data_IF_769077124535
#
_entry.id   IF_769077124535
#
_cell.length_a   1.000
_cell.length_b   1.000
_cell.length_c   1.000
_cell.angle_alpha   90.00
_cell.angle_beta   90.00
_cell.angle_gamma   90.00
#
_symmetry.space_group_name_H-M   'P 1'
#
loop_
_entity.id
_entity.type
_entity.pdbx_description
1 polymer ?
#
# COMPACT_ATOMS: atom_id res chain seq x y z
N UNK A 1 -24.60 58.97 -31.95
CA UNK A 1 -24.66 59.34 -30.13
C UNK A 1 -24.63 58.19 -29.32
N UNK A 2 -24.13 57.53 -28.74
CA UNK A 2 -24.42 56.05 -28.00
C UNK A 2 -23.40 55.50 -27.65
N UNK A 3 -22.05 56.30 -26.59
CA UNK A 3 -21.63 55.44 -25.28
C UNK A 3 -20.48 54.26 -26.00
N UNK A 4 -19.08 54.30 -25.03
CA UNK A 4 -18.34 53.79 -25.50
C UNK A 4 -18.38 52.19 -23.90
N UNK A 5 -18.14 51.34 -24.14
CA UNK A 5 -17.91 50.15 -23.15
C UNK A 5 -16.49 50.41 -22.98
N UNK A 6 -16.63 50.94 -21.44
CA UNK A 6 -14.64 50.50 -21.07
C UNK A 6 -14.70 50.13 -19.85
N UNK A 7 -14.12 48.47 -19.47
CA UNK A 7 -13.41 48.03 -17.78
C UNK A 7 -12.44 47.05 -18.32
N UNK A 8 -11.10 48.15 -18.37
CA UNK A 8 -10.32 47.83 -16.70
C UNK A 8 -10.19 46.44 -16.67
N UNK A 9 -8.56 45.86 -17.25
CA UNK A 9 -8.51 45.10 -16.19
C UNK A 9 -7.90 45.73 -14.80
N UNK A 10 -7.72 44.39 -13.96
CA UNK A 10 -7.25 44.77 -12.69
C UNK A 10 -6.22 43.62 -12.54
N UNK A 11 -4.97 43.74 -12.52
CA UNK A 11 -3.58 43.13 -11.91
C UNK A 11 -4.06 42.75 -10.32
N UNK A 12 -3.86 41.12 -10.21
CA UNK A 12 -3.70 41.17 -8.60
C UNK A 12 -2.34 42.01 -7.85
N UNK A 13 -2.67 42.81 -6.64
CA UNK A 13 -2.26 43.36 -5.59
C UNK A 13 -0.72 42.26 -5.19
N UNK A 14 -0.09 42.37 -5.35
CA UNK A 14 1.46 42.20 -4.31
C UNK A 14 1.09 42.36 -2.97
N UNK A 15 0.78 40.97 -2.20
CA UNK A 15 1.05 41.74 -0.93
C UNK A 15 2.97 41.71 -0.50
N UNK A 16 2.76 42.60 0.04
CA UNK A 16 4.32 42.98 0.73
C UNK A 16 4.77 42.55 2.16
N UNK A 17 4.98 41.67 2.31
CA UNK A 17 5.59 41.10 3.82
C UNK A 17 6.82 41.31 3.90
N UNK A 18 6.78 42.53 4.79
CA UNK A 18 8.06 43.30 5.24
C UNK A 18 7.52 42.44 7.20
N UNK A 19 8.95 42.03 7.39
CA UNK A 19 9.53 41.30 8.82
C UNK A 19 9.60 40.09 9.26
N UNK A 20 10.98 39.78 9.26
CA UNK A 20 11.70 39.20 10.10
C UNK A 20 13.04 38.78 9.67
N UNK A 21 14.17 39.81 9.92
CA UNK A 21 15.24 40.24 9.99
C UNK A 21 15.73 39.38 11.40
N UNK A 22 15.95 38.63 11.21
CA UNK A 22 17.11 37.91 12.48
C UNK A 22 17.13 36.34 12.63
N UNK A 23 18.40 35.77 12.02
CA UNK A 23 18.68 35.08 12.93
C UNK A 23 20.08 34.28 11.99
N UNK A 24 21.20 34.81 11.91
CA UNK A 24 22.29 33.89 11.05
C UNK A 24 22.94 33.03 12.95
N UNK A 25 23.52 31.98 11.70
CA UNK A 25 24.55 31.13 12.52
C UNK A 25 24.06 30.66 13.98
N UNK A 26 23.91 29.40 13.60
CA UNK A 26 24.20 28.25 15.15
C UNK A 26 24.31 26.86 14.23
N UNK A 27 25.92 26.94 14.04
CA UNK A 27 26.56 25.10 14.43
C UNK A 27 25.83 24.25 13.58
N UNK A 28 26.90 24.18 12.43
CA UNK A 28 27.88 22.63 12.47
C UNK A 28 27.80 21.73 13.49
N UNK A 29 28.17 20.64 13.39
CA UNK A 29 28.81 19.25 13.93
C UNK A 29 28.39 18.59 14.62
N UNK A 30 27.73 17.49 14.49
CA UNK A 30 27.96 16.08 15.15
C UNK A 30 28.90 15.11 14.43
N UNK A 31 29.78 15.38 14.41
CA UNK A 31 30.55 14.47 13.91
C UNK A 31 30.55 12.77 14.82
N UNK A 32 30.97 11.85 14.00
CA UNK A 32 31.85 10.43 14.93
C UNK A 32 31.24 9.89 16.21
N UNK A 33 30.65 8.48 15.73
CA UNK A 33 30.42 7.86 16.54
C UNK A 33 31.45 6.66 16.04
N UNK A 34 32.58 5.82 16.80
CA UNK A 34 33.52 4.89 16.78
C UNK A 34 32.25 3.43 16.82
N UNK A 35 32.50 3.08 15.39
CA UNK A 35 32.08 1.03 15.30
C UNK A 35 32.94 0.57 16.23
N UNK A 36 32.68 -0.25 17.26
CA UNK A 36 32.75 -1.48 18.24
C UNK A 36 33.13 -2.91 16.80
N UNK A 37 34.30 -2.87 16.52
CA UNK A 37 34.60 -3.80 16.44
C UNK A 37 35.38 -5.35 16.92
N UNK A 38 34.60 -6.52 17.25
CA UNK A 38 35.01 -7.42 18.12
C UNK A 38 35.11 -8.14 17.58
N UNK A 39 36.99 -9.11 16.89
CA UNK A 39 36.67 -9.54 16.32
C UNK A 39 37.14 -10.90 17.84
N UNK A 40 36.95 -12.02 16.88
CA UNK A 40 36.99 -13.47 17.82
C UNK A 40 36.90 -15.09 17.25
N UNK A 41 38.09 -15.25 17.02
CA UNK A 41 38.32 -16.60 16.37
C UNK A 41 38.64 -17.58 17.19
N UNK A 42 38.10 -18.35 17.43
CA UNK A 42 38.34 -19.99 17.78
C UNK A 42 37.90 -21.11 17.25
N UNK A 43 38.70 -21.68 17.04
CA UNK A 43 38.94 -23.17 16.75
C UNK A 43 38.27 -24.08 16.90
N UNK A 44 37.90 -25.06 15.55
CA UNK A 44 37.16 -26.23 15.86
C UNK A 44 37.66 -27.14 16.93
N UNK A 45 37.07 -28.15 17.58
CA UNK A 45 37.35 -29.48 17.93
C UNK A 45 36.26 -30.80 17.42
N UNK A 46 37.01 -31.34 17.01
CA UNK A 46 36.68 -32.91 17.01
C UNK A 46 35.88 -33.18 17.65
N UNK A 47 35.56 -34.83 17.48
CA UNK A 47 35.32 -35.91 18.11
C UNK A 47 34.45 -35.91 19.45
N UNK A 48 33.10 -36.48 19.80
CA UNK A 48 32.55 -36.91 20.64
C UNK A 48 31.37 -37.89 20.78
N UNK A 49 31.27 -38.89 20.36
CA UNK A 49 30.38 -40.14 19.93
C UNK A 49 29.85 -40.39 21.59
N UNK A 50 28.87 -39.81 21.71
CA UNK A 50 27.92 -40.41 23.00
C UNK A 50 26.61 -41.19 22.86
N UNK A 51 26.87 -42.49 22.48
CA UNK A 51 25.12 -43.13 22.68
C UNK A 51 24.91 -43.11 23.82
N UNK A 52 23.74 -42.62 24.02
CA UNK A 52 22.62 -43.19 25.14
C UNK A 52 21.53 -43.38 24.66
N UNK A 53 20.69 -44.57 25.19
CA UNK A 53 20.07 -45.40 24.93
C UNK A 53 18.45 -44.58 25.49
N UNK A 54 17.79 -44.18 25.10
CA UNK A 54 16.31 -43.92 25.72
C UNK A 54 15.22 -43.55 24.71
N UNK A 55 14.45 -44.56 24.93
CA UNK A 55 13.16 -44.85 23.95
C UNK A 55 12.58 -42.98 24.22
N UNK A 56 12.26 -42.42 23.58
CA UNK A 56 10.97 -41.28 23.40
C UNK A 56 9.87 -41.87 22.64
N UNK A 57 8.65 -41.53 23.54
CA UNK A 57 7.65 -42.27 24.05
C UNK A 57 7.02 -41.51 22.40
N UNK A 58 6.39 -42.04 21.52
CA UNK A 58 5.78 -41.30 20.50
C UNK A 58 4.37 -40.88 21.22
N UNK A 59 4.08 -39.49 21.64
CA UNK A 59 3.07 -38.87 21.80
C UNK A 59 2.17 -38.93 21.07
N UNK A 60 1.25 -39.97 20.85
CA UNK A 60 0.28 -39.95 19.80
C UNK A 60 -0.59 -39.07 20.77
N UNK A 61 -1.20 -37.32 20.36
CA UNK A 61 -2.40 -36.64 20.48
C UNK A 61 -3.27 -37.48 20.20
N UNK A 62 -4.26 -37.99 21.14
CA UNK A 62 -5.19 -39.00 20.94
C UNK A 62 -7.13 -37.83 20.64
N UNK A 63 -6.88 -37.45 19.58
CA UNK A 63 -8.66 -36.66 19.33
C UNK A 63 -8.36 -35.52 18.40
N UNK A 64 -7.74 -34.65 17.52
CA UNK A 64 -7.65 -34.29 17.05
C UNK A 64 -8.75 -34.97 15.70
N UNK A 65 -9.92 -34.88 15.76
CA UNK A 65 -11.61 -34.99 15.51
C UNK A 65 -11.37 -33.51 14.21
N UNK A 66 -10.81 -33.60 13.10
CA UNK A 66 -11.01 -32.50 12.00
C UNK A 66 -12.33 -31.50 12.56
N UNK A 67 -12.15 -30.75 13.69
CA UNK A 67 -13.00 -29.48 13.08
C UNK A 67 -12.98 -28.78 12.01
N UNK A 68 -14.24 -28.46 10.98
CA UNK A 68 -14.25 -27.88 10.12
C UNK A 68 -13.51 -26.57 10.11
N UNK A 69 -12.20 -25.94 10.03
CA UNK A 69 -11.81 -25.16 10.35
C UNK A 69 -12.27 -24.23 10.13
N UNK A 70 -13.27 -23.05 11.15
CA UNK A 70 -13.78 -21.85 11.08
C UNK A 70 -12.90 -20.95 9.80
N UNK A 71 -13.55 -20.85 8.46
CA UNK A 71 -12.85 -19.50 7.67
C UNK A 71 -13.15 -18.40 8.79
N UNK A 72 -11.91 -17.71 8.63
CA UNK A 72 -11.56 -16.48 9.67
C UNK A 72 -12.01 -15.70 8.72
N UNK A 73 -12.76 -14.54 9.32
CA UNK A 73 -13.32 -13.51 8.45
C UNK A 73 -13.04 -11.89 9.46
N UNK A 74 -13.11 -10.75 8.91
CA UNK A 74 -12.58 -9.78 9.47
C UNK A 74 -13.62 -8.75 10.60
N UNK A 75 -13.46 -8.16 11.58
CA UNK A 75 -14.77 -7.40 12.21
C UNK A 75 -14.98 -6.46 11.37
N UNK A 76 -15.82 -6.69 10.30
CA UNK A 76 -16.48 -5.70 9.30
C UNK A 76 -17.45 -5.13 10.33
N UNK A 77 -17.84 -5.54 11.56
CA UNK A 77 -19.09 -4.51 12.75
C UNK A 77 -18.17 -3.66 13.00
N UNK A 78 -17.28 -3.19 13.42
CA UNK A 78 -16.52 -2.29 14.16
C UNK A 78 -16.27 -2.00 12.76
N UNK A 79 -15.66 -2.05 11.73
CA UNK A 79 -15.33 -0.90 10.39
C UNK A 79 -16.69 -0.80 9.58
N UNK A 80 -17.82 -0.54 10.16
CA UNK A 80 -18.61 0.02 9.60
C UNK A 80 -19.49 -1.13 8.38
N UNK A 81 -19.02 -2.23 8.28
CA UNK A 81 -19.26 -2.86 7.35
C UNK A 81 -17.98 -3.08 6.31
N UNK A 82 -17.64 -1.79 6.61
CA UNK A 82 -16.17 -1.62 5.38
C UNK A 82 -15.41 -1.54 6.01
N UNK A 83 -14.03 -2.81 5.90
CA UNK A 83 -12.31 -2.82 5.72
C UNK A 83 -11.58 -2.12 5.11
N UNK A 84 -10.22 -1.18 5.65
CA UNK A 84 -9.60 -0.94 4.66
C UNK A 84 -8.78 -1.55 3.97
N UNK A 85 -8.58 -1.71 2.90
CA UNK A 85 -7.75 -2.77 1.68
C UNK A 85 -6.14 -1.84 1.28
N UNK A 86 -5.53 -1.95 1.86
CA UNK A 86 -4.21 -1.61 1.50
C UNK A 86 -3.71 -2.17 0.31
N UNK A 87 -3.45 -2.37 -1.29
CA UNK A 87 -3.13 -3.11 -2.21
C UNK A 87 -1.17 -3.02 -2.69
N UNK A 88 -0.60 -3.69 -2.33
CA UNK A 88 1.17 -3.09 -2.65
C UNK A 88 1.55 -4.66 -3.61
N UNK A 89 2.54 -3.69 -4.80
CA UNK A 89 2.79 -4.73 -5.57
C UNK A 89 3.68 -5.93 -4.84
N UNK A 90 3.84 -7.38 -5.27
CA UNK A 90 4.12 -8.60 -4.53
C UNK A 90 6.07 -8.64 -5.01
N UNK A 91 6.37 -7.97 -6.11
CA UNK A 91 7.41 -7.56 -6.47
C UNK A 91 8.79 -6.76 -5.76
N UNK A 92 8.02 -6.13 -5.82
CA UNK A 92 9.16 -4.61 -4.65
C UNK A 92 8.33 -4.05 -3.46
N UNK A 93 7.00 -4.65 -3.04
CA UNK A 93 6.53 -3.90 -1.92
C UNK A 93 5.72 -2.34 -2.61
N UNK A 94 5.99 -1.77 -3.17
CA UNK A 94 5.28 -0.58 -4.00
C UNK A 94 3.94 -0.45 -3.68
N UNK A 95 2.97 0.54 -2.63
CA UNK A 95 1.79 0.95 -2.51
C UNK A 95 1.12 0.96 -3.87
N UNK A 96 0.09 0.00 -4.40
CA UNK A 96 -0.59 0.58 -5.31
C UNK A 96 -1.51 1.26 -5.62
N UNK A 97 -2.70 0.71 -4.28
CA UNK A 97 -3.71 1.99 -4.02
C UNK A 97 -4.19 1.60 -2.90
N UNK A 98 -5.25 2.24 -2.39
CA UNK A 98 -6.28 1.73 -0.78
C UNK A 98 -7.40 1.85 -2.06
N UNK A 99 -8.34 1.17 -1.11
CA UNK A 99 -9.56 0.67 -1.73
C UNK A 99 -10.63 0.27 -0.07
N UNK A 100 -11.33 0.09 -0.27
CA UNK A 100 -12.64 -0.79 0.71
C UNK A 100 -12.68 -2.21 0.04
N UNK A 101 -13.11 -3.04 1.28
CA UNK A 101 -13.40 -4.18 0.77
C UNK A 101 -14.96 -4.99 1.73
N UNK A 102 -16.17 -4.97 1.44
CA UNK A 102 -17.13 -5.36 2.29
C UNK A 102 -16.75 -6.87 2.30
N UNK A 103 -18.00 -7.39 3.10
CA UNK A 103 -17.79 -9.01 3.02
C UNK A 103 -17.70 -9.96 2.08
N UNK A 104 -18.48 -9.49 1.17
CA UNK A 104 -18.89 -10.05 -0.39
C UNK A 104 -17.26 -9.95 -1.25
N UNK A 105 -16.94 -8.69 -0.92
CA UNK A 105 -15.28 -8.38 -1.86
C UNK A 105 -14.20 -9.20 -1.29
N UNK A 106 -14.13 -8.99 0.07
CA UNK A 106 -13.41 -9.87 0.40
C UNK A 106 -13.64 -11.89 0.40
N UNK A 107 -15.19 -11.83 0.67
CA UNK A 107 -14.69 -13.60 0.05
C UNK A 107 -14.81 -13.94 -1.11
N UNK A 108 -14.90 -13.20 -2.68
CA UNK A 108 -14.75 -13.02 -3.71
C UNK A 108 -13.47 -12.77 -3.81
N UNK A 109 -12.83 -12.42 -3.33
CA UNK A 109 -11.12 -11.92 -3.17
C UNK A 109 -10.81 -13.21 -3.16
N UNK A 110 -11.06 -14.02 -2.01
CA UNK A 110 -10.09 -15.14 -1.35
C UNK A 110 -10.33 -16.36 -2.50
N UNK A 111 -11.60 -16.61 -2.91
CA UNK A 111 -12.48 -17.43 -3.93
C UNK A 111 -11.97 -17.62 -5.12
N UNK A 112 -11.48 -16.24 -5.76
CA UNK A 112 -11.39 -16.30 -7.23
C UNK A 112 -9.89 -15.71 -7.68
N UNK A 113 -8.82 -15.67 -6.28
CA UNK A 113 -7.59 -15.18 -6.40
C UNK A 113 -7.97 -14.02 -7.16
N UNK A 114 -8.74 -12.92 -7.32
CA UNK A 114 -8.55 -11.78 -8.34
C UNK A 114 -9.22 -10.76 -6.89
N UNK A 115 -8.58 -9.57 -6.90
CA UNK A 115 -9.10 -8.55 -5.65
C UNK A 115 -10.32 -8.10 -6.51
N UNK A 116 -11.22 -7.81 -5.58
CA UNK A 116 -12.50 -7.50 -5.42
C UNK A 116 -12.54 -6.23 -4.41
N UNK A 117 -13.23 -5.02 -4.63
CA UNK A 117 -13.30 -3.79 -3.70
C UNK A 117 -14.99 -3.53 -3.53
N UNK A 118 -15.31 -2.70 -2.78
CA UNK A 118 -16.51 -2.29 -2.51
C UNK A 118 -16.60 -0.58 -3.11
N UNK A 119 -17.34 0.20 -3.48
CA UNK A 119 -17.00 1.14 -4.10
C UNK A 119 -18.00 2.06 -3.10
N UNK A 120 -17.71 2.99 -2.24
CA UNK A 120 -18.63 3.92 -1.17
C UNK A 120 -19.59 4.88 -2.39
N UNK A 121 -18.72 5.86 -3.13
CA UNK A 121 -19.66 6.29 -4.40
C UNK A 121 -20.47 5.40 -5.19
N UNK A 122 -20.38 4.74 -5.15
CA UNK A 122 -20.76 3.83 -6.42
C UNK A 122 -22.34 2.88 -5.70
N UNK A 123 -22.04 2.42 -4.39
CA UNK A 123 -22.36 1.79 -3.67
C UNK A 123 -22.79 0.03 -4.47
N UNK A 124 -21.62 -0.24 -4.47
CA UNK A 124 -21.19 -1.26 -5.93
C UNK A 124 -19.90 -2.21 -5.32
N UNK A 125 -20.17 -3.30 -5.37
CA UNK A 125 -18.84 -4.47 -6.06
C UNK A 125 -18.14 -4.24 -7.21
N UNK A 126 -16.64 -4.21 -7.23
CA UNK A 126 -16.11 -4.28 -8.62
C UNK A 126 -14.98 -5.10 -8.37
N UNK A 127 -14.66 -5.70 -9.51
CA UNK A 127 -13.19 -6.89 -9.89
C UNK A 127 -12.11 -5.82 -10.18
N UNK A 128 -11.09 -5.70 -9.94
CA UNK A 128 -10.06 -5.05 -10.13
C UNK A 128 -9.60 -5.27 -11.88
N UNK A 129 -9.69 -4.18 -12.65
CA UNK A 129 -9.33 -4.64 -13.84
C UNK A 129 -10.32 -5.42 -15.13
N UNK A 130 -11.67 -5.75 -14.27
CA UNK A 130 -12.18 -5.65 -15.27
C UNK A 130 -12.72 -5.33 -16.58
N UNK A 131 -12.64 -3.79 -16.96
CA UNK A 131 -12.95 -3.15 -17.69
C UNK A 131 -11.80 -2.79 -18.68
N UNK A 132 -10.64 -2.46 -17.89
CA UNK A 132 -9.33 -2.36 -18.29
C UNK A 132 -8.44 -3.04 -18.90
N UNK A 133 -8.46 -4.77 -18.60
CA UNK A 133 -7.68 -5.73 -18.83
C UNK A 133 -6.60 -5.86 -17.47
N UNK A 134 -6.15 -4.54 -16.52
CA UNK A 134 -5.27 -4.23 -15.77
C UNK A 134 -5.82 -4.95 -14.44
N UNK A 135 -5.52 -6.42 -14.35
CA UNK A 135 -5.87 -7.35 -13.32
C UNK A 135 -5.13 -7.26 -11.94
N UNK A 136 -5.55 -7.58 -10.53
CA UNK A 136 -4.65 -7.84 -9.50
C UNK A 136 -4.68 -8.95 -9.14
N UNK A 137 -4.17 -10.16 -9.30
CA UNK A 137 -3.86 -11.48 -8.59
C UNK A 137 -3.00 -11.38 -7.69
N UNK A 138 -4.28 -12.07 -6.45
CA UNK A 138 -3.73 -11.81 -5.04
C UNK A 138 -2.62 -13.04 -4.93
N UNK A 139 -1.16 -12.53 -4.13
CA UNK A 139 -0.19 -13.43 -3.98
C UNK A 139 -0.64 -13.52 -2.64
N UNK A 140 -0.94 -12.98 -1.44
CA UNK A 140 -1.24 -12.95 0.25
C UNK A 140 -1.99 -11.89 0.59
N UNK A 141 -2.42 -12.07 1.62
CA UNK A 141 -3.58 -11.05 2.04
C UNK A 141 -3.05 -11.14 4.26
N UNK A 142 -2.50 -9.66 4.29
CA UNK A 142 -2.45 -9.78 5.97
C UNK A 142 -3.84 -9.15 6.52
N UNK A 143 -4.09 -9.20 7.33
CA UNK A 143 -4.79 -8.62 8.34
C UNK A 143 -4.20 -8.09 9.78
N UNK A 144 -4.52 -6.83 9.75
CA UNK A 144 -3.93 -6.09 10.92
C UNK A 144 -4.49 -6.55 12.42
N UNK A 145 -3.98 -6.21 13.44
CA UNK A 145 -3.85 -6.56 14.81
C UNK A 145 -5.00 -6.60 15.44
N UNK A 146 -6.02 -5.19 14.94
CA UNK A 146 -7.29 -5.28 15.36
C UNK A 146 -8.98 -5.53 14.21
N UNK A 147 -8.08 -6.40 13.26
CA UNK A 147 -9.38 -7.12 12.80
C UNK A 147 -9.88 -6.50 11.38
N UNK A 148 -9.80 -4.84 11.49
CA UNK A 148 -10.45 -4.11 10.18
C UNK A 148 -9.64 -3.51 9.20
N UNK A 149 -8.47 -3.72 9.06
CA UNK A 149 -7.86 -3.08 7.45
C UNK A 149 -6.90 -4.09 7.25
N UNK A 150 -6.69 -4.69 5.54
CA UNK A 150 -6.20 -5.42 4.86
C UNK A 150 -4.81 -5.18 4.44
N UNK A 151 -4.11 -6.01 4.72
CA UNK A 151 -2.75 -5.42 3.34
C UNK A 151 -2.06 -6.54 2.27
N UNK A 152 -2.70 -6.98 0.94
CA UNK A 152 -2.85 -7.47 -0.14
C UNK A 152 -1.75 -7.48 -1.52
N UNK A 153 -0.95 -8.40 -1.08
CA UNK A 153 0.08 -8.28 -2.19
C UNK A 153 -0.47 -8.91 -3.62
N UNK A 154 0.01 -8.37 -4.95
CA UNK A 154 -0.49 -8.94 -5.58
C UNK A 154 0.34 -8.71 -6.92
N UNK A 155 0.33 -9.66 -7.69
CA UNK A 155 0.81 -9.49 -9.66
C UNK A 155 0.07 -8.67 -9.75
N UNK A 156 0.38 -7.53 -9.63
CA UNK A 156 -0.64 -6.15 -10.90
C UNK A 156 -0.13 -6.62 -12.13
N UNK A 157 -1.20 -6.44 -13.46
CA UNK A 157 -0.90 -6.38 -14.58
C UNK A 157 -1.29 -4.89 -14.92
N UNK A 158 -0.82 -4.37 -15.90
CA UNK A 158 -0.51 -2.91 -16.32
C UNK A 158 -0.70 -2.10 -15.23
N UNK A 159 -1.35 -1.04 -15.34
CA UNK A 159 -1.18 0.08 -14.41
C UNK A 159 -2.27 -0.38 -13.58
N UNK A 160 -2.34 0.20 -12.24
CA UNK A 160 -3.22 -0.17 -11.07
C UNK A 160 -4.44 1.71 -11.26
N UNK A 161 -3.71 2.62 -11.58
CA UNK A 161 -4.28 3.56 -11.87
C UNK A 161 -4.98 3.93 -13.01
N UNK A 162 -5.89 4.33 -12.90
CA UNK A 162 -7.16 4.77 -13.95
C UNK A 162 -6.20 5.73 -14.97
N UNK A 163 -5.51 6.52 -14.06
CA UNK A 163 -4.94 7.90 -15.03
C UNK A 163 -3.44 6.99 -15.84
N UNK A 164 -3.46 6.04 -15.45
CA UNK A 164 -2.19 4.92 -16.14
C UNK A 164 -0.98 5.01 -15.63
N UNK A 165 -0.59 5.20 -14.36
CA UNK A 165 0.29 4.95 -13.33
C UNK A 165 0.24 3.52 -13.09
N UNK A 166 1.22 2.80 -12.38
CA UNK A 166 1.42 1.81 -11.43
C UNK A 166 1.12 1.94 -10.22
N UNK A 167 0.95 2.98 -9.77
CA UNK A 167 -0.07 3.25 -8.56
C UNK A 167 -0.28 4.39 -8.32
N UNK A 168 -1.53 4.58 -7.66
CA UNK A 168 -2.10 5.66 -7.26
C UNK A 168 -1.73 6.40 -6.89
N UNK A 169 -0.64 6.36 -6.05
CA UNK A 169 0.42 7.59 -5.38
C UNK A 169 1.82 7.84 -6.28
N UNK A 170 1.16 8.09 -7.81
CA UNK A 170 2.15 8.85 -8.49
C UNK A 170 2.53 9.97 -8.57
N UNK A 171 2.38 10.92 -7.49
CA UNK A 171 2.32 12.12 -6.81
C UNK A 171 2.92 12.39 -5.27
N UNK A 172 3.68 13.31 -5.50
CA UNK A 172 4.51 14.04 -4.41
C UNK A 172 3.98 14.78 -3.80
N UNK A 173 4.07 15.62 -2.57
CA UNK A 173 4.05 16.63 -1.92
C UNK A 173 5.40 17.22 -1.18
N UNK A 174 5.90 17.90 -1.81
CA UNK A 174 7.37 18.70 -1.32
C UNK A 174 7.07 19.61 -0.28
N UNK A 175 8.18 19.40 0.40
CA UNK A 175 8.46 20.52 1.66
C UNK A 175 7.67 21.98 1.52
N UNK A 176 7.25 22.37 0.87
CA UNK A 176 6.93 23.58 0.47
C UNK A 176 5.40 23.23 0.46
N UNK A 177 4.60 22.08 0.19
CA UNK A 177 3.38 21.91 -0.49
C UNK A 177 3.16 21.79 -1.93
N UNK A 178 4.07 21.90 -2.76
CA UNK A 178 3.70 21.73 -3.69
C UNK A 178 3.54 20.62 -3.87
N UNK A 179 2.73 20.33 -5.06
CA UNK A 179 2.33 18.97 -5.82
C UNK A 179 2.85 18.44 -7.15
N UNK A 180 3.53 17.14 -7.02
CA UNK A 180 4.78 17.02 -8.57
C UNK A 180 4.42 15.47 -8.81
N UNK A 181 4.50 15.40 -9.93
CA UNK A 181 4.17 13.89 -10.40
C UNK A 181 5.83 13.14 -10.37
N UNK A 182 5.80 11.72 -9.56
CA UNK A 182 7.12 11.43 -9.54
C UNK A 182 7.17 9.80 -10.20
N UNK A 183 6.23 9.81 -11.15
CA UNK A 183 6.41 8.57 -12.22
C UNK A 183 6.16 8.73 -13.39
N UNK A 184 6.30 7.67 -14.15
CA UNK A 184 6.14 7.58 -15.59
C UNK A 184 4.35 7.28 -15.69
N UNK A 185 3.65 8.05 -16.75
CA UNK A 185 2.76 7.18 -16.89
C UNK A 185 2.92 5.90 -18.10
N UNK A 186 2.27 4.88 -17.78
CA UNK A 186 2.33 3.72 -18.44
C UNK A 186 1.54 3.25 -20.11
N UNK A 187 0.27 3.46 -19.59
CA UNK A 187 -0.53 3.79 -20.42
C UNK A 187 -0.94 4.98 -20.52
N UNK A 188 -2.07 5.68 -21.47
CA UNK A 188 -3.15 6.70 -21.44
C UNK A 188 -4.54 6.13 -20.89
N UNK A 189 -5.26 6.79 -20.40
CA UNK A 189 -6.94 6.41 -20.22
C UNK A 189 -7.82 5.96 -21.38
N UNK A 190 -6.96 6.51 -22.42
CA UNK A 190 -7.70 6.13 -23.91
C UNK A 190 -7.41 4.77 -24.42
N UNK A 191 -6.06 4.35 -23.92
CA UNK A 191 -5.56 2.81 -24.57
C UNK A 191 -5.74 2.28 -23.02
N UNK A 192 -6.52 2.63 -21.94
CA UNK A 192 -7.19 1.63 -21.34
C UNK A 192 -8.69 1.30 -21.48
N UNK A 193 -9.30 2.51 -21.90
CA UNK A 193 -10.30 1.98 -22.10
C UNK A 193 -11.35 1.97 -23.72
N UNK A 194 -10.53 2.30 -24.22
CA UNK A 194 -11.05 2.31 -25.70
C UNK A 194 -11.62 3.92 -25.93
N UNK A 195 -10.69 4.79 -26.74
CA UNK A 195 -11.16 6.29 -26.81
C UNK A 195 -12.66 6.64 -27.58
N UNK A 196 -13.67 7.02 -26.88
CA UNK A 196 -15.08 7.79 -27.09
C UNK A 196 -14.96 8.16 -26.29
N UNK A 197 -14.77 9.33 -26.51
CA UNK A 197 -16.07 10.68 -26.07
C UNK A 197 -16.42 10.95 -27.39
#
# INVERSE_FOLDING_TARGET
MGRPLGSLTRPPRAGRFEGLSGRADQAEQIADRPQDRVAGTARLHTAGLVKLPGAGRKVRRPDQEATVEAQFTPDFAKADGLITCVTVDASDGEVLMVAYMNAEAFKLTLETGKVHYWSRSRNKLWKKGESSGNMQQLVEMRIDCDLDAVVVRVEQSGPACHEGYKSCFFRTVDADGALAVNSEQLMTPEQMYGGSK
#
